data_IF_600978407149
#
_entry.id   IF_600978407149
#
_cell.length_a   1.000
_cell.length_b   1.000
_cell.length_c   1.000
_cell.angle_alpha   90.00
_cell.angle_beta   90.00
_cell.angle_gamma   90.00
#
_symmetry.space_group_name_H-M   'P 1'
#
loop_
_entity.id
_entity.type
_entity.pdbx_description
1 polymer ?
#
# COMPACT_ATOMS: atom_id res chain seq x y z
N UNK A 1 15.87 -9.78 4.52
CA UNK A 1 16.63 -10.80 5.62
C UNK A 1 15.96 -12.01 6.95
N UNK A 2 15.13 -11.63 7.14
CA UNK A 2 14.04 -12.06 8.04
C UNK A 2 13.37 -13.66 7.25
N UNK A 3 13.15 -12.68 5.69
CA UNK A 3 12.30 -13.74 5.06
C UNK A 3 13.11 -15.45 4.37
N UNK A 4 15.06 -14.88 4.02
CA UNK A 4 15.94 -15.61 3.47
C UNK A 4 16.13 -16.76 5.14
N UNK A 5 16.10 -16.10 6.53
CA UNK A 5 16.32 -17.04 7.79
C UNK A 5 14.86 -17.68 7.81
N UNK A 6 13.68 -17.78 7.12
CA UNK A 6 12.61 -18.71 7.30
C UNK A 6 11.58 -17.60 8.61
N UNK A 7 11.85 -16.77 8.83
CA UNK A 7 11.00 -16.05 9.96
C UNK A 7 10.39 -14.74 10.09
N UNK A 8 10.09 -14.50 8.65
CA UNK A 8 9.04 -13.45 8.09
C UNK A 8 7.46 -14.64 7.82
N UNK A 9 7.11 -14.37 8.58
CA UNK A 9 5.38 -14.74 7.99
C UNK A 9 4.73 -14.03 7.33
N UNK A 10 4.73 -12.36 7.35
CA UNK A 10 4.28 -11.50 6.40
C UNK A 10 4.99 -9.76 6.50
N UNK A 11 5.02 -9.01 5.68
CA UNK A 11 5.39 -7.89 5.67
C UNK A 11 4.09 -6.98 5.12
N UNK A 12 3.24 -6.60 6.67
CA UNK A 12 2.03 -5.17 5.69
C UNK A 12 2.48 -4.12 5.17
N UNK A 13 2.76 -3.80 4.16
CA UNK A 13 3.12 -2.66 3.99
C UNK A 13 2.04 -1.59 3.77
N UNK A 14 2.17 -0.18 4.01
CA UNK A 14 1.46 1.01 3.93
C UNK A 14 1.97 1.50 2.65
N UNK A 15 2.81 1.36 2.09
CA UNK A 15 3.78 2.55 1.35
C UNK A 15 3.17 1.83 -0.18
N UNK A 16 3.19 2.34 -1.39
CA UNK A 16 2.97 2.46 -2.50
C UNK A 16 3.83 2.49 -3.56
N UNK A 17 4.83 2.60 -3.17
CA UNK A 17 6.09 3.06 -3.90
C UNK A 17 7.05 1.44 -4.50
N UNK A 18 6.55 0.43 -4.08
CA UNK A 18 6.87 -0.90 -4.37
C UNK A 18 8.44 -1.13 -4.07
N UNK A 19 9.57 -0.42 -3.01
CA UNK A 19 10.72 -0.72 -2.85
C UNK A 19 10.98 -2.22 -2.47
N UNK A 20 9.89 -3.05 -1.65
CA UNK A 20 9.80 -4.04 -1.09
C UNK A 20 10.07 -5.19 -1.82
N UNK A 21 9.36 -5.11 -3.07
CA UNK A 21 9.37 -5.92 -4.38
C UNK A 21 10.90 -5.31 -5.09
N UNK A 22 11.67 -4.32 -5.03
CA UNK A 22 12.83 -4.67 -5.65
C UNK A 22 13.97 -5.02 -4.09
N UNK A 23 13.30 -4.81 -3.14
CA UNK A 23 14.58 -5.50 -1.97
C UNK A 23 14.62 -6.94 -1.92
N UNK A 24 13.45 -7.32 -2.73
CA UNK A 24 12.64 -8.93 -2.93
C UNK A 24 12.57 -9.81 -1.91
N UNK A 25 11.63 -8.56 -0.77
CA UNK A 25 10.40 -9.56 0.07
C UNK A 25 9.63 -9.80 -0.86
N UNK A 26 9.10 -11.49 -0.67
CA UNK A 26 8.12 -11.77 -1.32
C UNK A 26 6.87 -11.99 -0.90
N UNK A 27 6.92 -12.66 1.01
CA UNK A 27 5.86 -12.42 1.46
C UNK A 27 5.09 -11.36 2.00
N UNK A 28 5.21 -10.53 1.04
CA UNK A 28 4.59 -8.98 1.05
C UNK A 28 3.18 -8.75 0.81
N UNK A 29 2.22 -7.87 1.83
CA UNK A 29 1.11 -7.31 1.85
C UNK A 29 1.13 -5.87 1.28
N UNK A 30 0.79 -5.23 -0.04
CA UNK A 30 0.61 -3.83 -0.26
C UNK A 30 -0.92 -3.82 0.01
N UNK A 31 -0.83 -3.33 1.45
CA UNK A 31 -2.24 -2.91 1.93
C UNK A 31 -2.74 -1.83 1.06
N UNK A 32 -2.56 -0.62 1.06
CA UNK A 32 -2.68 0.39 -0.02
C UNK A 32 -2.54 -0.05 -1.68
N UNK A 33 -2.55 -1.24 -1.64
CA UNK A 33 -2.27 -1.14 -3.22
C UNK A 33 -0.65 -0.68 -3.78
N UNK A 34 -0.50 -0.98 -5.09
CA UNK A 34 0.61 0.07 -5.59
C UNK A 34 0.50 0.91 -6.95
N UNK A 35 1.45 1.08 -7.42
CA UNK A 35 0.95 1.55 -8.60
C UNK A 35 1.53 0.18 -9.58
N UNK A 36 1.85 -0.94 -9.57
CA UNK A 36 2.04 -1.36 -10.32
C UNK A 36 0.98 -1.95 -11.58
N UNK A 37 -0.34 -1.72 -11.70
CA UNK A 37 -1.21 -1.50 -12.42
C UNK A 37 -2.17 -0.76 -12.39
N UNK A 38 -3.55 -0.15 -13.30
CA UNK A 38 -4.42 0.69 -13.24
C UNK A 38 -5.42 0.06 -13.86
N UNK A 39 -6.40 0.04 -13.03
CA UNK A 39 -8.12 -0.06 -13.51
C UNK A 39 -9.09 0.89 -14.00
N UNK A 40 -9.49 0.31 -15.18
CA UNK A 40 -10.77 2.13 -15.45
C UNK A 40 -11.61 1.69 -14.28
N UNK A 41 -11.82 3.02 -14.19
CA UNK A 41 -13.22 3.33 -13.20
C UNK A 41 -14.38 3.01 -13.88
N UNK A 42 -14.82 2.50 -15.09
CA UNK A 42 -16.15 2.66 -15.27
C UNK A 42 -16.36 1.23 -15.66
N UNK A 43 -15.28 0.25 -16.65
CA UNK A 43 -15.37 -0.65 -17.25
C UNK A 43 -14.31 -1.88 -16.16
N UNK A 44 -13.70 -2.16 -15.53
CA UNK A 44 -12.87 -2.38 -14.80
C UNK A 44 -12.00 -3.12 -15.26
N UNK A 45 -11.40 -2.79 -16.86
CA UNK A 45 -10.55 -3.04 -17.61
C UNK A 45 -9.16 -2.65 -17.12
N UNK A 46 -7.89 -3.85 -16.67
CA UNK A 46 -7.00 -3.44 -16.03
C UNK A 46 -5.47 -3.25 -17.35
N UNK A 47 -4.40 -2.62 -16.44
CA UNK A 47 -3.69 -2.31 -17.72
C UNK A 47 -2.49 -2.17 -16.46
N UNK A 48 -1.33 -2.49 -17.48
CA UNK A 48 0.37 -2.12 -16.70
C UNK A 48 0.52 -0.49 -15.91
N UNK A 49 1.27 -0.64 -14.83
CA UNK A 49 1.41 0.55 -15.04
C UNK A 49 2.41 1.65 -16.41
N UNK A 50 3.24 0.93 -16.76
CA UNK A 50 3.77 1.21 -18.06
C UNK A 50 2.85 1.35 -19.45
N UNK A 51 1.82 1.44 -19.42
CA UNK A 51 0.67 1.57 -20.58
C UNK A 51 0.12 2.86 -19.79
N UNK A 52 -0.02 3.47 -18.67
CA UNK A 52 -0.78 4.56 -18.28
C UNK A 52 0.67 6.03 -17.82
N UNK A 53 1.74 5.24 -18.01
CA UNK A 53 3.16 6.15 -17.39
C UNK A 53 3.64 7.46 -18.60
N UNK A 54 3.49 7.19 -19.78
CA UNK A 54 3.31 8.52 -20.87
C UNK A 54 2.78 9.78 -20.44
N UNK A 55 1.11 9.51 -19.84
CA UNK A 55 -0.19 10.29 -19.76
C UNK A 55 0.03 10.75 -18.28
N UNK A 56 0.33 10.09 -16.97
CA UNK A 56 0.99 10.62 -15.87
C UNK A 56 2.17 11.39 -15.86
N UNK A 57 3.10 11.37 -16.66
CA UNK A 57 4.16 12.29 -17.04
C UNK A 57 4.32 13.26 -17.56
N UNK A 58 3.51 13.48 -18.43
CA UNK A 58 2.78 14.65 -19.19
C UNK A 58 1.71 15.12 -18.59
N UNK A 59 1.55 14.96 -17.51
CA UNK A 59 -0.05 15.55 -16.66
C UNK A 59 -1.19 15.41 -17.53
N UNK A 60 -1.24 14.03 -18.29
CA UNK A 60 -2.32 14.14 -18.95
C UNK A 60 -3.38 13.23 -18.50
N UNK A 61 -4.67 12.90 -18.67
CA UNK A 61 -5.59 12.12 -16.99
C UNK A 61 -5.88 10.84 -18.27
N UNK A 62 -5.29 9.32 -18.19
CA UNK A 62 -5.03 8.25 -18.69
C UNK A 62 -6.36 7.93 -18.91
N UNK A 63 -7.43 7.62 -20.52
CA UNK A 63 -8.58 7.30 -20.69
C UNK A 63 -8.20 5.79 -20.77
N UNK A 64 -9.21 4.97 -20.47
CA UNK A 64 -9.63 3.83 -20.90
C UNK A 64 -9.54 3.25 -22.19
N UNK A 65 -8.03 2.41 -22.75
CA UNK A 65 -8.21 2.04 -24.08
C UNK A 65 -9.05 1.36 -24.39
N UNK A 66 -9.86 0.20 -23.52
CA UNK A 66 -10.83 -0.45 -24.36
C UNK A 66 -11.80 0.01 -25.29
N UNK A 67 -11.84 -0.58 -25.66
CA UNK A 67 -13.16 -0.44 -27.07
C UNK A 67 -14.44 -0.06 -26.04
N UNK A 68 -14.64 -1.09 -25.59
CA UNK A 68 -16.14 -1.24 -24.91
C UNK A 68 -16.79 -0.53 -24.02
N UNK A 69 -15.58 0.47 -23.32
CA UNK A 69 -15.52 1.76 -22.90
C UNK A 69 -16.06 3.07 -23.16
N UNK A 70 -16.46 3.08 -24.44
CA UNK A 70 -17.09 3.87 -25.31
C UNK A 70 -18.54 3.29 -24.86
N UNK A 71 -19.20 4.29 -24.16
CA UNK A 71 -20.93 4.38 -23.77
C UNK A 71 -21.54 4.80 -25.37
N UNK A 72 -21.85 3.71 -25.82
CA UNK A 72 -23.04 4.49 -26.38
C UNK A 72 -23.63 5.39 -25.84
N UNK A 73 -24.46 6.61 -26.18
CA UNK A 73 -25.36 7.23 -25.15
C UNK A 73 -26.12 6.26 -24.77
N UNK A 74 -26.75 5.66 -23.38
CA UNK A 74 -27.32 5.20 -23.14
C UNK A 74 -28.34 6.29 -22.53
N UNK A 75 -29.53 6.84 -22.88
CA UNK A 75 -30.42 7.33 -22.38
C UNK A 75 -31.39 6.73 -20.91
N UNK A 76 -30.43 7.05 -19.96
CA UNK A 76 -31.81 6.69 -18.50
C UNK A 76 -31.06 8.09 -17.94
N UNK A 77 -32.13 9.02 -17.93
CA UNK A 77 -32.52 9.91 -16.74
C UNK A 77 -32.17 10.60 -16.07
N UNK A 78 -31.01 12.02 -16.16
CA UNK A 78 -30.69 12.61 -15.49
C UNK A 78 -31.89 14.05 -16.38
N UNK A 79 -32.53 14.12 -16.55
CA UNK A 79 -33.05 15.36 -17.11
C UNK A 79 -33.11 16.62 -16.03
N UNK A 80 -31.67 17.18 -16.06
CA UNK A 80 -31.45 18.53 -15.78
C UNK A 80 -32.52 19.72 -16.14
N UNK A 81 -33.04 20.45 -15.32
CA UNK A 81 -33.57 21.85 -15.90
C UNK A 81 -32.53 22.40 -16.32
N UNK A 82 -32.99 23.05 -17.58
CA UNK A 82 -32.53 24.04 -17.99
C UNK A 82 -32.37 25.41 -17.57
N UNK A 83 -31.62 25.79 -16.21
CA UNK A 83 -31.34 26.66 -15.65
C UNK A 83 -30.24 26.53 -14.46
N UNK A 84 -28.97 27.26 -15.08
CA UNK A 84 -28.19 27.90 -13.99
C UNK A 84 -26.40 27.10 -14.60
N UNK A 85 -25.93 28.28 -15.22
CA UNK A 85 -24.62 28.45 -15.93
C UNK A 85 -22.96 27.73 -14.46
N UNK A 86 -23.63 26.30 -14.42
CA UNK A 86 -22.03 25.75 -13.66
C UNK A 86 -21.13 25.56 -14.64
N UNK A 87 -20.00 25.65 -14.92
CA UNK A 87 -18.80 25.45 -16.05
C UNK A 87 -18.38 23.77 -15.22
N UNK A 88 -18.78 23.12 -15.70
CA UNK A 88 -18.90 21.33 -15.06
C UNK A 88 -17.85 21.53 -16.42
N UNK A 89 -16.31 20.77 -16.22
CA UNK A 89 -15.73 20.18 -17.17
C UNK A 89 -16.36 18.86 -18.29
N UNK A 90 -16.38 19.03 -20.07
CA UNK A 90 -16.78 18.10 -20.10
C UNK A 90 -16.56 16.73 -19.78
N UNK A 91 -17.16 15.97 -19.13
CA UNK A 91 -17.02 14.20 -19.30
C UNK A 91 -16.80 13.76 -20.28
N UNK A 92 -15.25 13.06 -19.82
CA UNK A 92 -14.77 12.08 -21.25
C UNK A 92 -15.69 11.46 -21.47
N UNK A 93 -15.48 11.09 -22.63
CA UNK A 93 -16.31 10.17 -23.20
C UNK A 93 -15.89 8.71 -23.22
N UNK A 94 -15.14 8.64 -22.45
CA UNK A 94 -14.34 7.21 -21.85
C UNK A 94 -13.83 7.13 -20.33
N UNK A 95 -14.10 6.29 -19.97
CA UNK A 95 -13.42 5.60 -18.11
C UNK A 95 -11.98 6.50 -18.01
N UNK A 96 -12.29 6.69 -16.99
CA UNK A 96 -10.38 7.57 -16.38
C UNK A 96 -9.69 5.82 -15.95
N UNK A 97 -8.52 5.55 -16.41
CA UNK A 97 -7.72 5.01 -15.82
C UNK A 97 -7.24 5.29 -14.04
N UNK A 98 -7.59 4.74 -13.27
CA UNK A 98 -6.86 4.85 -11.98
C UNK A 98 -5.71 3.78 -12.05
N UNK A 99 -4.85 4.41 -11.60
CA UNK A 99 -3.57 3.16 -10.45
C UNK A 99 -4.06 2.52 -9.15
N UNK A 100 -4.26 1.23 -9.40
CA UNK A 100 -4.55 0.19 -8.61
C UNK A 100 -4.18 0.33 -6.45
N UNK A 101 -4.43 2.11 -6.68
CA UNK A 101 -4.15 1.84 -5.34
C UNK A 101 -5.17 2.64 -4.28
N UNK A 102 -5.54 2.04 -3.01
CA UNK A 102 -6.85 2.39 -2.41
C UNK A 102 -6.55 3.66 -1.81
N UNK A 103 -7.63 4.83 -2.53
CA UNK A 103 -7.98 6.06 -2.11
C UNK A 103 -8.90 5.87 -0.67
N UNK A 104 -8.55 7.04 -0.17
CA UNK A 104 -9.36 8.05 1.07
C UNK A 104 -10.86 7.12 0.54
N UNK A 105 -11.78 6.18 1.39
CA UNK A 105 -12.94 5.91 1.41
C UNK A 105 -13.55 5.03 0.52
N UNK A 106 -11.92 3.91 -0.26
CA UNK A 106 -12.23 2.47 -0.48
C UNK A 106 -11.83 1.87 0.26
N UNK A 107 -12.15 0.58 -0.19
CA UNK A 107 -11.75 -0.58 1.01
C UNK A 107 -10.46 -1.51 0.21
N UNK A 108 -9.94 -1.97 1.14
CA UNK A 108 -8.43 -2.54 1.23
C UNK A 108 -8.82 -3.83 0.42
N UNK A 109 -7.17 -3.77 -0.10
CA UNK A 109 -7.63 -5.29 -1.06
C UNK A 109 -8.26 -6.48 -0.35
N UNK A 110 -8.81 -7.72 -1.30
CA UNK A 110 -9.43 -8.96 -0.06
C UNK A 110 -8.17 -9.58 0.18
N UNK A 111 -7.27 -9.59 -0.44
CA UNK A 111 -5.81 -10.00 -0.24
C UNK A 111 -5.30 -10.04 1.66
N UNK A 112 -5.58 -8.29 1.50
CA UNK A 112 -5.21 -7.90 3.53
C UNK A 112 -6.07 -8.37 4.24
N UNK A 113 -7.56 -8.89 4.12
CA UNK A 113 -7.90 -9.52 5.15
C UNK A 113 -7.98 -10.91 4.56
N UNK A 114 -7.73 -11.86 4.00
CA UNK A 114 -7.33 -12.72 3.54
C UNK A 114 -5.92 -13.32 4.14
N UNK A 115 -5.50 -12.87 3.99
CA UNK A 115 -4.19 -12.84 4.78
C UNK A 115 -4.14 -12.42 6.22
N UNK A 116 -4.92 -11.40 6.90
CA UNK A 116 -4.40 -11.41 8.22
C UNK A 116 -5.72 -12.24 8.79
N UNK A 117 -6.61 -13.07 8.25
CA UNK A 117 -7.40 -14.26 9.02
C UNK A 117 -6.31 -15.60 9.20
N UNK A 118 -5.30 -15.73 7.98
CA UNK A 118 -4.79 -17.04 8.63
C UNK A 118 -3.02 -15.99 9.23
N UNK A 119 -2.70 -15.01 9.01
CA UNK A 119 -1.84 -14.82 9.69
C UNK A 119 -1.62 -14.24 11.15
N UNK A 120 -3.30 -13.96 11.67
CA UNK A 120 -3.37 -13.34 13.47
C UNK A 120 -3.36 -14.74 14.24
N UNK A 121 -3.66 -16.04 13.74
CA UNK A 121 -3.38 -17.04 15.13
C UNK A 121 -2.07 -17.63 14.62
N UNK A 122 -1.28 -17.26 13.68
CA UNK A 122 0.64 -18.01 13.09
C UNK A 122 1.18 -16.82 13.73
N UNK A 123 0.82 -15.50 13.84
CA UNK A 123 1.97 -14.33 14.42
C UNK A 123 2.73 -14.51 16.27
N UNK A 124 3.80 -14.49 15.86
CA UNK A 124 4.32 -14.71 17.69
C UNK A 124 5.07 -13.73 18.14
N UNK A 125 5.62 -12.77 16.91
CA UNK A 125 5.96 -11.40 17.22
C UNK A 125 5.79 -9.94 16.36
N UNK A 126 5.12 -9.31 16.61
CA UNK A 126 5.05 -8.20 15.86
C UNK A 126 5.33 -7.00 16.32
N UNK A 127 6.47 -6.61 14.80
CA UNK A 127 7.59 -5.33 14.66
C UNK A 127 6.76 -4.52 13.75
N UNK A 128 6.23 -3.16 14.55
CA UNK A 128 5.95 -1.68 13.68
C UNK A 128 7.04 -1.13 13.26
N UNK A 129 7.24 -0.79 11.91
CA UNK A 129 8.77 -0.30 11.71
C UNK A 129 7.74 1.23 10.86
N UNK A 130 8.52 2.75 11.67
CA UNK A 130 8.01 3.94 10.16
C UNK A 130 6.94 3.98 10.18
N UNK A 131 6.12 3.93 11.04
CA UNK A 131 4.61 4.04 10.63
C UNK A 131 3.57 4.50 12.24
N UNK A 132 2.76 5.70 11.65
CA UNK A 132 1.98 6.28 12.43
C UNK A 132 0.62 5.78 13.28
N UNK A 133 0.71 4.48 12.69
CA UNK A 133 -0.71 3.47 12.65
C UNK A 133 -1.79 4.40 12.60
N UNK A 134 -2.24 5.35 12.14
CA UNK A 134 -3.30 6.12 11.80
C UNK A 134 -4.43 5.87 10.72
N UNK A 135 -3.84 5.55 10.07
CA UNK A 135 -5.09 4.88 8.86
C UNK A 135 -5.47 3.72 9.01
N UNK A 136 -6.89 3.39 9.35
CA UNK A 136 -7.41 2.07 9.22
C UNK A 136 -7.63 1.74 8.04
N UNK A 137 -7.96 0.09 7.88
CA UNK A 137 -7.39 -1.04 8.69
C UNK A 137 -6.60 -1.58 9.72
N UNK A 138 -5.27 -0.75 8.64
CA UNK A 138 -3.80 -1.48 9.45
C UNK A 138 -3.81 -1.07 10.18
N UNK A 139 -3.91 0.28 11.06
CA UNK A 139 -4.00 0.72 11.83
C UNK A 139 -4.67 -0.10 13.66
N UNK A 140 -5.35 -0.95 12.89
CA UNK A 140 -5.68 -2.17 13.77
C UNK A 140 -4.76 -3.74 14.07
N UNK A 141 -4.15 -3.84 13.33
CA UNK A 141 -3.25 -5.44 13.16
C UNK A 141 -3.13 -5.08 14.82
N UNK A 142 -2.06 -4.46 15.42
CA UNK A 142 -2.12 -4.60 16.59
C UNK A 142 -3.11 -4.83 18.16
N UNK A 143 -4.14 -4.90 17.69
CA UNK A 143 -5.00 -5.30 18.15
C UNK A 143 -5.89 -6.33 17.85
N UNK A 144 -5.46 -6.85 16.76
CA UNK A 144 -6.56 -7.88 15.80
C UNK A 144 -5.40 -9.12 16.54
N UNK A 145 -4.42 -8.97 17.42
CA UNK A 145 -3.22 -10.24 17.51
C UNK A 145 -3.70 -10.55 18.96
N UNK A 146 -3.41 -11.75 19.07
CA UNK A 146 -3.99 -12.30 20.38
C UNK A 146 -2.37 -11.54 21.75
N UNK A 147 -3.43 -10.80 22.87
CA UNK A 147 -2.38 -9.92 23.61
C UNK A 147 -1.20 -10.82 24.44
N UNK A 148 -1.08 -11.98 24.22
CA UNK A 148 0.22 -12.65 24.37
C UNK A 148 1.84 -12.53 23.52
N UNK A 149 0.95 -12.02 22.19
CA UNK A 149 2.20 -11.62 21.38
C UNK A 149 2.99 -10.23 21.11
N UNK A 150 4.06 -10.56 22.04
CA UNK A 150 4.94 -9.42 21.65
C UNK A 150 4.92 -8.49 20.86
N UNK A 151 4.76 -6.90 21.28
CA UNK A 151 4.97 -5.76 20.36
C UNK A 151 5.78 -5.09 20.32
N UNK A 152 6.77 -4.58 19.08
CA UNK A 152 7.54 -3.63 19.02
C UNK A 152 7.57 -2.84 18.52
N UNK A 153 8.08 -1.31 18.57
CA UNK A 153 7.66 -0.30 18.08
C UNK A 153 9.37 0.19 17.63
N UNK A 154 9.72 0.52 16.22
CA UNK A 154 10.76 1.12 15.75
C UNK A 154 10.17 2.32 15.12
N UNK A 155 10.10 3.65 15.64
CA UNK A 155 9.61 4.50 15.13
C UNK A 155 10.84 6.30 15.87
N UNK A 156 10.14 6.98 14.69
CA UNK A 156 10.71 8.37 15.40
C UNK A 156 10.11 9.08 16.25
N UNK A 157 8.68 8.57 16.61
CA UNK A 157 8.01 9.34 17.45
C UNK A 157 7.11 8.01 17.99
N UNK A 158 6.90 8.14 19.45
CA UNK A 158 5.39 7.49 19.98
C UNK A 158 4.38 7.50 19.66
N UNK A 159 3.72 6.06 20.06
CA UNK A 159 2.02 6.38 19.49
C UNK A 159 1.44 6.03 21.08
N UNK A 160 0.77 6.88 21.31
CA UNK A 160 0.06 7.96 22.12
C UNK A 160 -1.05 6.93 22.07
N UNK A 161 -1.59 6.23 21.23
CA UNK A 161 -2.83 5.68 21.70
C UNK A 161 -2.64 4.38 21.27
N UNK A 162 -1.54 3.86 21.13
CA UNK A 162 -0.66 2.37 21.44
C UNK A 162 0.20 1.88 22.55
N UNK A 163 -0.20 0.48 22.80
CA UNK A 163 1.29 -0.11 23.91
C UNK A 163 1.53 -0.78 23.34
N UNK A 164 2.74 -0.62 23.28
CA UNK A 164 4.03 -1.74 22.94
C UNK A 164 4.70 -2.06 24.21
N UNK A 165 5.30 -3.15 23.74
CA UNK A 165 5.65 -4.27 25.07
C UNK A 165 7.26 -3.51 24.93
N UNK A 166 8.03 -3.07 24.26
CA UNK A 166 9.74 -2.24 23.64
C UNK A 166 9.04 -1.21 22.41
N UNK A 167 9.87 0.03 22.82
CA UNK A 167 9.64 0.89 21.85
C UNK A 167 11.07 1.46 21.64
N UNK A 168 11.80 1.65 20.16
CA UNK A 168 13.03 1.92 19.99
C UNK A 168 12.67 3.10 18.96
N UNK A 169 13.05 4.09 19.88
CA UNK A 169 12.92 5.92 19.42
C UNK A 169 13.66 6.48 18.26
N UNK A 170 14.07 6.43 17.49
CA UNK A 170 14.85 7.26 17.06
C UNK A 170 14.79 6.90 15.52
N UNK A 171 16.09 7.00 14.49
CA UNK A 171 15.84 7.15 12.96
C UNK A 171 16.04 5.22 12.97
N UNK A 172 14.69 4.87 11.75
CA UNK A 172 14.69 3.32 11.43
C UNK A 172 16.08 2.69 10.87
N UNK A 173 16.87 3.44 9.89
CA UNK A 173 18.26 2.60 10.02
C UNK A 173 19.16 2.29 10.70
N UNK A 174 19.53 3.33 11.64
CA UNK A 174 20.46 3.29 13.07
C UNK A 174 19.36 2.74 13.71
N UNK A 175 18.36 1.83 14.08
CA UNK A 175 17.97 1.32 14.93
C UNK A 175 18.40 0.06 14.52
N UNK A 176 17.69 -0.22 12.97
CA UNK A 176 17.97 -1.84 12.51
C UNK A 176 19.37 -2.02 12.68
N UNK A 177 20.42 -1.27 11.84
CA UNK A 177 21.69 -1.31 11.96
C UNK A 177 22.75 -2.03 13.29
N UNK A 178 21.98 -1.22 14.46
CA UNK A 178 22.27 -1.42 15.63
C UNK A 178 21.54 -2.97 15.93
N UNK A 179 20.29 -3.41 16.03
CA UNK A 179 20.04 -4.82 16.06
C UNK A 179 20.67 -5.89 15.38
N UNK A 180 21.13 -6.03 14.24
CA UNK A 180 21.50 -6.37 13.10
C UNK A 180 23.17 -6.68 13.76
N UNK A 181 23.97 -5.95 14.52
CA UNK A 181 25.01 -5.88 14.82
C UNK A 181 24.82 -6.68 16.14
N UNK A 182 23.58 -6.76 16.95
CA UNK A 182 23.79 -7.29 17.78
C UNK A 182 23.01 -8.95 17.83
N UNK A 183 22.39 -9.31 16.94
CA UNK A 183 22.10 -10.73 16.16
C UNK A 183 23.11 -10.73 15.47
N UNK A 184 24.14 -10.63 15.12
CA UNK A 184 25.66 -10.88 15.14
C UNK A 184 25.55 -11.01 13.32
N UNK A 185 27.23 -11.57 13.06
CA UNK A 185 27.44 -11.64 11.58
C UNK A 185 26.92 -12.39 10.72
N UNK A 186 25.95 -13.07 10.31
CA UNK A 186 25.00 -13.70 10.11
C UNK A 186 23.66 -12.24 9.60
N UNK A 187 23.25 -11.50 10.54
CA UNK A 187 22.46 -10.79 9.78
C UNK A 187 23.11 -9.20 9.57
N UNK A 188 23.95 -9.09 9.76
CA UNK A 188 24.82 -7.60 9.20
C UNK A 188 25.23 -8.11 7.38
N UNK A 189 24.51 -6.61 6.82
CA UNK A 189 23.98 -6.65 5.26
C UNK A 189 24.98 -5.68 5.16
N UNK A 190 26.13 -5.63 4.54
CA UNK A 190 26.75 -5.00 3.11
C UNK A 190 25.87 -4.48 2.12
N UNK A 191 24.72 -3.15 2.24
CA UNK A 191 23.65 -3.04 1.40
C UNK A 191 24.94 -2.02 0.69
N UNK A 192 25.10 -2.86 -0.89
CA UNK A 192 26.15 -1.91 -1.79
C UNK A 192 24.38 -1.39 -2.19
N UNK A 193 24.26 -0.08 -1.54
CA UNK A 193 23.31 0.89 -2.06
C UNK A 193 24.17 1.69 -2.58
N UNK A 194 24.89 1.13 -3.93
CA UNK A 194 25.20 2.08 -5.29
C UNK A 194 24.49 2.34 -6.35
N UNK A 195 22.86 1.92 -6.59
CA UNK A 195 22.45 2.26 -7.67
C UNK A 195 20.74 2.96 -7.38
N UNK A 196 20.97 3.99 -6.45
CA UNK A 196 19.99 4.76 -6.40
C UNK A 196 19.94 6.53 -5.91
N UNK A 197 21.08 6.41 -6.57
CA UNK A 197 20.71 8.24 -6.65
C UNK A 197 21.09 8.99 -8.36
#
# INVERSE_FOLDING_TARGET
MLERHGKLLRNYSQNIDTLEQVAGIENVIECHGSFATASCTRCGHRVSAEAIKADVFQQRIPLCPSPACLSSPTSSDISVPAGESSSLPPTPSRGVMKPDIVFFGEGLPDSFHSAMTLDKNRCDLLIVIGSSLKVRPVALIPNSLPPSVPQILINRERLSHLNFDVELLGDGDVIIDTLCRALGESWTVRLKIEKCI
#
